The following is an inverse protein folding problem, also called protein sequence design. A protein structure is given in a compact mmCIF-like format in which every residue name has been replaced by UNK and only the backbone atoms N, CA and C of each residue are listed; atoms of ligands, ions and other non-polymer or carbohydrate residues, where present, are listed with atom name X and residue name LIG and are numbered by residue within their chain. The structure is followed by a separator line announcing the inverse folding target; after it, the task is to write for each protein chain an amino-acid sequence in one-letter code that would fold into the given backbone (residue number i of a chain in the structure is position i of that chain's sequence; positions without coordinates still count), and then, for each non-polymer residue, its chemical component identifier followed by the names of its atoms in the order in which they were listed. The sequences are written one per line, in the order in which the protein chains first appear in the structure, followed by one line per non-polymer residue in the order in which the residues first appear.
data_IF_194320406178
#
_entry.id   IF_194320406178
#
_cell.length_a   1.000
_cell.length_b   1.000
_cell.length_c   1.000
_cell.angle_alpha   90.00
_cell.angle_beta   90.00
_cell.angle_gamma   90.00
#
_symmetry.space_group_name_H-M   'P 1'
#
loop_
_entity.id
_entity.type
_entity.pdbx_description
1 polymer ?
#
# COMPACT_ATOMS: atom_id res chain seq x y z
N UNK A 1 -11.12 15.01 2.95
CA UNK A 1 -11.21 14.24 4.63
C UNK A 1 -10.03 13.48 4.34
N UNK A 2 -9.04 13.83 5.22
CA UNK A 2 -8.04 13.08 5.24
C UNK A 2 -7.94 11.92 6.03
N UNK A 3 -7.29 10.26 6.11
CA UNK A 3 -7.18 9.40 6.78
C UNK A 3 -6.03 9.34 7.05
N UNK A 4 -6.22 8.89 8.46
CA UNK A 4 -4.82 8.52 9.25
C UNK A 4 -4.23 7.70 9.01
N UNK A 5 -4.31 6.40 7.60
CA UNK A 5 -3.65 5.10 7.89
C UNK A 5 -4.64 5.05 6.22
N UNK A 6 -3.90 4.31 5.29
CA UNK A 6 -4.42 3.85 4.05
C UNK A 6 -2.75 2.28 4.29
N UNK A 7 -4.07 1.51 3.76
CA UNK A 7 -3.05 0.15 3.63
C UNK A 7 -4.03 -0.42 2.16
N UNK A 8 -3.05 -0.55 1.18
CA UNK A 8 -3.31 -1.02 0.05
C UNK A 8 -2.48 -2.72 -0.17
N UNK A 9 -3.29 -3.40 -0.35
CA UNK A 9 -2.79 -4.41 -1.55
C UNK A 9 -3.03 -4.68 -2.65
N UNK A 10 -2.12 -5.17 -3.15
CA UNK A 10 -1.76 -5.01 -3.93
C UNK A 10 -1.78 -3.77 -5.22
N UNK A 11 -1.17 -2.72 -4.37
CA UNK A 11 -1.88 -1.18 -5.16
C UNK A 11 -0.92 -1.16 -6.53
N UNK A 12 -1.48 -1.36 -7.53
CA UNK A 12 -1.08 -1.56 -8.97
C UNK A 12 -1.55 -0.40 -9.78
N UNK A 13 -1.25 0.69 -10.66
CA UNK A 13 -1.57 1.88 -11.19
C UNK A 13 -1.06 3.19 -10.26
N UNK A 14 -0.82 2.73 -9.24
CA UNK A 14 -0.25 3.77 -7.92
C UNK A 14 0.73 5.21 -8.54
N UNK A 15 1.33 4.86 -9.40
CA UNK A 15 2.15 5.93 -10.17
C UNK A 15 2.06 6.44 -11.20
N UNK A 16 1.39 5.02 -12.47
CA UNK A 16 0.92 5.39 -13.74
C UNK A 16 -0.41 6.05 -13.98
N UNK A 17 -1.51 5.65 -13.07
CA UNK A 17 -2.84 5.99 -13.26
C UNK A 17 -3.20 5.42 -14.09
N UNK A 18 -4.69 5.20 -14.88
CA UNK A 18 -4.92 4.64 -16.39
C UNK A 18 -5.55 3.32 -16.06
N UNK A 19 -6.12 2.98 -14.58
CA UNK A 19 -6.78 1.75 -14.27
C UNK A 19 -8.26 2.37 -14.67
N UNK A 20 -9.35 1.52 -15.59
CA UNK A 20 -10.34 1.95 -15.61
C UNK A 20 -11.29 2.67 -14.95
N UNK A 21 -10.89 2.66 -13.58
CA UNK A 21 -11.28 3.50 -12.52
C UNK A 21 -10.49 4.44 -11.77
N UNK A 22 -9.23 5.13 -12.53
CA UNK A 22 -8.71 5.80 -11.96
C UNK A 22 -7.86 6.75 -13.16
N UNK A 23 -9.51 7.42 -13.26
CA UNK A 23 -8.57 8.20 -14.58
C UNK A 23 -7.94 9.38 -13.80
N UNK A 24 -7.41 10.15 -15.13
CA UNK A 24 -6.29 10.52 -15.32
C UNK A 24 -4.73 10.98 -14.18
N UNK A 25 -5.37 10.86 -12.94
CA UNK A 25 -4.58 11.35 -11.99
C UNK A 25 -3.93 10.14 -11.18
N UNK A 26 -2.55 9.59 -11.05
CA UNK A 26 -1.85 8.60 -10.77
C UNK A 26 -2.04 9.05 -9.04
N UNK A 27 -2.30 8.14 -8.05
CA UNK A 27 -2.71 8.38 -6.44
C UNK A 27 -1.54 9.11 -5.83
N UNK A 28 -0.02 8.45 -6.16
CA UNK A 28 1.17 9.25 -5.75
C UNK A 28 1.67 10.69 -6.48
N UNK A 29 0.82 10.95 -7.60
CA UNK A 29 0.92 12.69 -8.13
C UNK A 29 0.51 13.63 -6.94
N UNK A 30 -0.29 13.09 -6.09
CA UNK A 30 -0.50 14.00 -4.81
C UNK A 30 0.70 13.52 -3.91
N UNK A 31 1.73 12.71 -3.36
CA UNK A 31 2.08 12.31 -1.94
C UNK A 31 3.19 13.30 -0.82
N UNK A 32 3.45 14.78 -2.00
CA UNK A 32 3.29 15.59 -0.84
C UNK A 32 2.35 16.40 0.56
N UNK A 33 0.96 15.85 -0.08
CA UNK A 33 -0.53 16.05 0.49
C UNK A 33 -0.60 14.54 1.17
N UNK A 34 -0.47 13.84 0.97
CA UNK A 34 -0.53 12.55 1.93
C UNK A 34 0.44 13.13 2.86
N UNK A 35 1.52 13.51 2.67
CA UNK A 35 2.42 13.44 3.76
C UNK A 35 2.23 14.57 4.53
N UNK A 36 1.69 15.54 3.93
CA UNK A 36 1.15 16.69 4.68
C UNK A 36 0.20 16.40 5.95
N UNK A 37 -1.09 15.54 5.31
CA UNK A 37 -1.97 14.85 6.22
C UNK A 37 -1.44 13.68 7.41
N UNK A 38 -0.15 13.53 7.37
CA UNK A 38 0.51 13.08 8.01
C UNK A 38 -0.17 11.38 8.36
N UNK A 39 -0.62 11.14 7.18
CA UNK A 39 -1.18 10.00 6.08
C UNK A 39 -0.49 8.84 6.35
N UNK A 40 -0.43 7.91 7.01
CA UNK A 40 0.40 6.46 7.38
C UNK A 40 0.31 5.65 5.65
N UNK A 41 1.21 5.20 5.10
CA UNK A 41 0.97 4.03 4.09
C UNK A 41 1.64 2.59 4.82
N UNK A 42 0.47 1.58 4.66
CA UNK A 42 1.08 0.24 4.78
C UNK A 42 0.52 -0.59 3.24
N UNK A 43 1.89 -0.69 2.63
CA UNK A 43 1.85 -1.43 1.04
C UNK A 43 1.99 -3.10 0.93
N UNK A 44 1.60 -3.82 0.75
CA UNK A 44 1.50 -5.26 0.36
C UNK A 44 1.82 -5.69 -1.02
N UNK A 45 2.66 -6.64 -1.54
CA UNK A 45 3.01 -7.03 -2.24
C UNK A 45 3.76 -8.29 -2.14
N UNK A 46 3.22 -9.15 -3.63
CA UNK A 46 3.88 -10.80 -3.76
C UNK A 46 5.09 -10.52 -4.63
N UNK A 47 6.36 -11.09 -4.30
CA UNK A 47 7.60 -11.35 -5.23
C UNK A 47 7.16 -11.43 -6.23
N UNK A 48 6.62 -12.51 -6.51
CA UNK A 48 5.74 -13.26 -7.90
C UNK A 48 4.94 -12.05 -8.49
N UNK A 49 4.51 -11.00 -8.05
CA UNK A 49 3.22 -10.45 -8.53
C UNK A 49 3.68 -9.92 -9.92
N UNK A 50 2.79 -10.42 -11.25
CA UNK A 50 2.53 -10.06 -12.61
C UNK A 50 1.72 -8.72 -12.93
N UNK A 51 1.64 -8.07 -11.90
CA UNK A 51 0.59 -6.91 -11.94
C UNK A 51 1.24 -5.96 -11.49
N UNK A 52 1.94 -6.14 -10.41
CA UNK A 52 2.98 -5.13 -9.65
C UNK A 52 4.38 -5.68 -9.66
N UNK A 53 4.89 -5.37 -10.84
CA UNK A 53 6.35 -5.38 -11.11
C UNK A 53 7.19 -5.30 -9.57
N UNK A 54 8.17 -6.05 -9.64
CA UNK A 54 9.31 -5.48 -8.50
C UNK A 54 9.81 -4.17 -8.70
N UNK A 55 9.61 -3.96 -10.23
CA UNK A 55 10.40 -2.64 -10.62
C UNK A 55 9.84 -1.23 -10.46
N UNK A 56 7.95 -1.76 -10.32
CA UNK A 56 7.05 -0.74 -10.12
C UNK A 56 6.92 -0.81 -8.64
N UNK A 57 7.23 -1.65 -7.91
CA UNK A 57 7.30 -1.64 -6.38
C UNK A 57 8.30 -0.48 -5.82
N UNK A 58 9.28 -0.66 -5.95
CA UNK A 58 10.74 -0.11 -6.28
C UNK A 58 10.54 1.37 -6.42
N UNK A 59 9.98 1.52 -7.69
CA UNK A 59 9.53 2.99 -7.81
C UNK A 59 8.66 3.70 -6.84
N UNK A 60 7.17 2.65 -6.51
CA UNK A 60 6.26 3.38 -5.54
C UNK A 60 7.17 3.52 -4.23
N UNK A 61 7.78 2.95 -3.48
CA UNK A 61 8.81 3.12 -2.26
C UNK A 61 9.47 4.68 -2.53
N UNK A 62 10.57 4.70 -3.58
CA UNK A 62 10.95 5.73 -3.88
C UNK A 62 10.37 7.14 -4.32
N UNK A 63 9.25 7.17 -4.53
CA UNK A 63 8.19 8.40 -4.91
C UNK A 63 7.59 8.80 -3.18
N UNK A 64 7.18 7.45 -2.50
CA UNK A 64 6.55 7.89 -0.96
C UNK A 64 7.85 8.76 -0.48
N UNK A 65 9.08 8.17 -0.08
CA UNK A 65 10.36 8.26 0.61
C UNK A 65 10.34 9.71 -0.05
N UNK A 66 10.90 10.08 -1.14
CA UNK A 66 10.76 11.42 -1.88
C UNK A 66 9.85 12.74 -1.34
N UNK A 67 8.63 12.38 -0.95
CA UNK A 67 7.44 13.02 -0.60
C UNK A 67 7.56 12.96 1.04
N UNK A 68 8.16 12.40 1.73
CA UNK A 68 8.47 11.75 3.00
C UNK A 68 7.20 11.36 3.79
N UNK A 69 6.37 10.78 2.45
CA UNK A 69 5.10 9.94 3.74
C UNK A 69 5.06 8.77 4.51
N UNK A 70 5.12 8.81 5.86
CA UNK A 70 5.24 7.76 6.64
C UNK A 70 4.68 6.32 5.84
N UNK A 71 5.66 5.22 6.02
CA UNK A 71 5.29 4.33 4.77
C UNK A 71 5.88 2.86 5.64
N UNK A 72 4.95 1.84 5.43
CA UNK A 72 5.75 0.28 5.74
C UNK A 72 5.52 -0.15 4.29
N UNK A 73 6.37 -0.70 3.54
CA UNK A 73 5.87 -1.52 2.43
C UNK A 73 6.43 -3.64 2.40
N UNK A 74 5.85 -3.84 2.09
CA UNK A 74 5.96 -5.48 2.52
C UNK A 74 6.15 -6.26 1.54
N UNK A 75 7.29 -7.17 1.08
CA UNK A 75 6.96 -7.99 -0.38
C UNK A 75 7.11 -9.48 0.44
N UNK A 76 5.71 -9.85 0.03
CA UNK A 76 6.29 -11.71 0.22
C UNK A 76 6.65 -12.61 -1.01
N UNK A 77 8.27 -13.34 -0.35
CA UNK A 77 8.68 -13.83 -0.91
C UNK A 77 8.25 -15.08 -1.63
N UNK A 78 8.21 -15.56 -2.75
CA UNK A 78 7.34 -16.50 -3.60
C UNK A 78 5.61 -16.39 -4.45
N UNK A 79 5.01 -15.11 -3.49
CA UNK A 79 3.97 -15.03 -3.64
C UNK A 79 3.58 -14.34 -4.83
N UNK A 80 2.68 -15.04 -5.94
CA UNK A 80 1.95 -14.24 -6.96
C UNK A 80 0.64 -12.83 -6.48
N UNK A 81 0.72 -12.29 -7.66
CA UNK A 81 -0.67 -11.48 -7.32
C UNK A 81 -2.03 -12.31 -7.11
N UNK A 82 -3.05 -11.50 -6.16
CA UNK A 82 -3.85 -12.39 -5.16
C UNK A 82 -4.13 -13.16 -4.63
N UNK A 83 -2.81 -13.64 -3.81
CA UNK A 83 -2.16 -14.53 -2.70
C UNK A 83 -3.52 -14.58 -1.69
N UNK A 84 -3.81 -13.20 -1.46
CA UNK A 84 -5.04 -12.73 0.27
C UNK A 84 -6.20 -13.50 -0.72
N UNK A 85 -6.74 -13.88 -1.37
CA UNK A 85 -8.11 -14.23 -2.33
C UNK A 85 -8.44 -15.66 -2.05
N UNK A 86 -8.86 -16.30 -1.28
CA UNK A 86 -9.60 -17.89 -1.26
C UNK A 86 -10.31 -18.14 -1.74
N UNK A 87 -10.92 -17.83 -2.72
CA UNK A 87 -11.65 -18.08 -3.98
C UNK A 87 -10.58 -18.25 -5.43
N UNK A 88 -9.47 -18.33 -5.04
CA UNK A 88 -8.48 -18.45 -6.24
C UNK A 88 -7.66 -19.07 -5.63
N UNK A 89 -8.26 -20.44 -5.21
CA UNK A 89 -7.19 -21.41 -5.02
C UNK A 89 -5.64 -21.54 -5.53
N UNK A 90 -5.72 -21.47 -7.04
CA UNK A 90 -4.06 -21.38 -7.50
C UNK A 90 -3.05 -20.49 -6.92
N UNK A 91 -3.59 -19.73 -6.52
CA UNK A 91 -2.43 -18.26 -5.94
C UNK A 91 -2.85 -18.27 -4.75
N UNK A 92 -3.77 -18.49 -3.72
CA UNK A 92 -4.11 -18.46 -2.52
C UNK A 92 -2.79 -19.31 -1.45
N UNK A 93 -2.58 -17.68 -0.30
CA UNK A 93 -1.68 -18.93 0.36
C UNK A 93 -2.22 -18.40 1.82
N UNK A 94 -2.76 -19.52 2.68
CA UNK A 94 -3.66 -19.20 3.98
C UNK A 94 -2.56 -18.35 4.92
N UNK A 95 -1.18 -18.83 5.24
CA UNK A 95 -0.40 -18.66 6.33
C UNK A 95 0.49 -16.92 5.60
N UNK A 96 0.16 -16.67 4.20
CA UNK A 96 0.93 -15.53 3.83
C UNK A 96 -0.48 -14.40 3.98
N UNK A 97 -1.55 -14.75 3.96
CA UNK A 97 -3.17 -14.30 4.23
C UNK A 97 -2.87 -14.10 6.12
N UNK A 98 -3.39 -14.90 6.68
CA UNK A 98 -2.93 -14.68 7.99
C UNK A 98 -2.44 -13.39 8.36
N UNK A 99 -0.80 -13.86 7.99
CA UNK A 99 0.69 -12.56 8.55
C UNK A 99 -0.07 -11.17 7.58
N UNK A 100 -0.62 -11.39 6.46
CA UNK A 100 -1.04 -9.86 6.18
C UNK A 100 -1.94 -9.43 7.28
N UNK A 101 -3.26 -10.39 7.76
CA UNK A 101 -3.90 -9.82 8.64
C UNK A 101 -3.63 -9.12 9.82
N UNK A 102 -2.50 -10.50 10.18
CA UNK A 102 -1.50 -9.62 11.67
C UNK A 102 -1.14 -8.29 11.67
N UNK A 103 -0.77 -8.22 10.17
CA UNK A 103 -0.04 -6.69 9.78
C UNK A 103 -0.73 -5.79 9.74
N UNK A 104 -2.02 -5.75 8.92
CA UNK A 104 -3.34 -4.40 8.76
C UNK A 104 -3.87 -4.43 10.16
N UNK A 105 -4.18 -5.31 11.25
CA UNK A 105 -5.10 -5.19 12.46
C UNK A 105 -3.85 -4.72 13.55
N UNK A 106 -2.39 -5.03 13.43
CA UNK A 106 -1.58 -4.25 14.03
C UNK A 106 -1.61 -3.11 13.92
N UNK A 107 -1.27 -2.35 12.78
CA UNK A 107 -1.25 -0.89 12.50
C UNK A 107 -2.66 -0.49 12.80
N UNK A 108 -4.01 -0.66 12.69
CA UNK A 108 -5.06 0.13 13.17
C UNK A 108 -5.35 -0.03 14.28
N UNK A 109 -4.57 -0.59 15.23
CA UNK A 109 -4.79 -0.85 16.63
C UNK A 109 -3.49 0.23 17.21
N UNK A 110 -2.87 0.79 15.94
CA UNK A 110 -1.76 2.14 16.69
C UNK A 110 -3.07 3.04 16.99
N UNK A 111 -2.41 3.81 18.20
CA UNK A 111 -2.73 5.26 18.52
C UNK A 111 -3.01 6.15 17.64
N UNK A 112 -3.41 6.76 16.73
CA UNK A 112 -3.50 7.84 16.27
C UNK A 112 -2.90 9.28 16.77
N UNK A 113 -2.06 9.72 17.37
CA UNK A 113 -1.52 10.49 17.68
C UNK A 113 -2.08 12.14 16.78
N UNK A 114 -3.01 12.63 17.10
CA UNK A 114 -3.66 13.73 16.64
C UNK A 114 -2.62 14.56 16.39
N UNK A 115 -1.97 15.43 15.28
CA UNK A 115 -1.52 16.19 15.15
C UNK A 115 -1.86 17.36 15.81
N UNK A 116 -0.95 18.02 16.77
CA UNK A 116 -1.22 19.06 17.54
C UNK A 116 -2.01 20.84 16.37
N UNK A 117 -2.84 20.89 16.61
CA UNK A 117 -3.39 21.61 15.68
C UNK A 117 -2.64 23.13 15.51
N UNK A 118 -2.03 23.69 14.27
CA UNK A 118 -1.40 24.90 14.67
C UNK A 118 -1.71 26.01 15.29
N UNK A 119 -1.85 26.75 16.24
CA UNK A 119 -1.75 27.58 16.73
C UNK A 119 -1.76 29.41 15.89
#
# INVERSE_FOLDING_TARGET
MPFDLVASCYGAWTLDGGAPLSEPHPPLDDAEAIAGFGTELLGVVGENDHVVSQDEWRRIRARLDDAGVAHEMVTYPGQPHGFLCPDRPQTYDAAATEDVWCRLRAVLDRPVIAAEEPV
#
